data_IF_944152574740
#
_entry.id   IF_944152574740
#
_cell.length_a   1.000
_cell.length_b   1.000
_cell.length_c   1.000
_cell.angle_alpha   90.00
_cell.angle_beta   90.00
_cell.angle_gamma   90.00
#
_symmetry.space_group_name_H-M   'P 1'
#
loop_
_entity.id
_entity.type
_entity.pdbx_description
1 polymer ?
#
# COMPACT_ATOMS: atom_id res chain seq x y z
N UNK A 1 34.97 29.07 31.21
CA UNK A 1 35.19 28.65 29.78
C UNK A 1 33.93 27.77 29.60
N UNK A 2 33.51 27.99 28.75
CA UNK A 2 31.60 27.51 28.51
C UNK A 2 31.82 27.23 26.63
N UNK A 3 32.27 25.98 26.32
CA UNK A 3 32.14 25.23 25.22
C UNK A 3 30.98 25.27 24.33
N UNK A 4 30.65 26.32 23.39
CA UNK A 4 30.15 26.40 22.06
C UNK A 4 29.83 25.22 21.73
N UNK A 5 29.13 24.59 21.80
CA UNK A 5 28.60 23.49 20.77
C UNK A 5 27.57 23.70 19.49
N UNK A 6 28.46 24.30 18.13
CA UNK A 6 27.87 23.83 16.54
C UNK A 6 27.21 22.77 16.57
N UNK A 7 25.69 22.69 16.39
CA UNK A 7 24.80 22.02 15.97
C UNK A 7 24.95 22.34 14.27
N UNK A 8 25.45 21.24 13.66
CA UNK A 8 25.94 20.56 11.91
C UNK A 8 24.50 19.83 12.16
N UNK A 9 23.32 20.25 11.10
CA UNK A 9 22.14 19.96 10.76
C UNK A 9 22.52 18.83 9.57
N UNK A 10 22.53 17.80 9.49
CA UNK A 10 22.52 16.88 8.34
C UNK A 10 21.22 16.04 8.76
N UNK A 11 20.72 16.70 7.45
CA UNK A 11 19.51 15.88 7.22
C UNK A 11 19.52 14.45 6.09
N UNK A 12 19.89 13.41 7.27
CA UNK A 12 19.52 12.03 6.31
C UNK A 12 18.66 11.68 6.49
N UNK A 13 18.16 11.52 5.07
CA UNK A 13 16.57 11.20 4.95
C UNK A 13 16.11 10.16 5.46
N UNK A 14 15.31 9.63 6.29
CA UNK A 14 15.29 8.59 7.10
C UNK A 14 14.99 7.35 6.13
N UNK A 15 15.74 6.28 6.06
CA UNK A 15 15.37 4.92 5.33
C UNK A 15 14.77 4.05 6.53
N UNK A 16 13.52 3.90 6.35
CA UNK A 16 12.73 3.13 7.17
C UNK A 16 12.65 1.88 6.03
N UNK A 17 13.22 0.78 6.82
CA UNK A 17 13.10 -0.88 5.83
C UNK A 17 14.19 -0.63 5.04
N UNK A 18 15.44 0.65 4.61
CA UNK A 18 16.31 0.83 4.10
C UNK A 18 15.90 1.08 2.26
N UNK A 19 14.59 1.59 2.31
CA UNK A 19 13.52 1.93 0.81
C UNK A 19 13.74 3.59 1.08
N UNK A 20 13.82 4.24 0.35
CA UNK A 20 13.81 5.70 0.12
C UNK A 20 12.41 6.36 -0.21
N UNK A 21 12.08 7.20 0.63
CA UNK A 21 10.74 7.43 0.50
C UNK A 21 9.42 6.83 0.89
N UNK A 22 9.80 5.87 1.84
CA UNK A 22 8.62 5.06 2.17
C UNK A 22 8.03 5.78 3.51
N UNK A 23 6.85 5.91 3.89
CA UNK A 23 6.09 7.12 5.04
C UNK A 23 5.54 6.08 5.38
N UNK A 24 5.74 6.59 6.85
CA UNK A 24 5.28 5.54 8.25
C UNK A 24 4.04 6.45 8.58
N UNK A 25 3.02 5.35 9.29
CA UNK A 25 2.04 5.83 9.69
C UNK A 25 1.45 5.25 11.07
N UNK A 26 1.26 5.91 12.25
CA UNK A 26 0.86 5.27 13.16
C UNK A 26 -0.84 4.71 12.78
N UNK A 27 -1.32 3.65 13.19
CA UNK A 27 -2.81 3.23 12.55
C UNK A 27 -2.72 2.37 14.09
N UNK A 28 -3.70 2.78 14.70
CA UNK A 28 -4.39 2.04 16.02
C UNK A 28 -5.69 1.54 15.95
N UNK A 29 -6.41 1.80 15.28
CA UNK A 29 -7.82 1.28 14.99
C UNK A 29 -7.73 0.49 13.48
N UNK A 30 -8.47 -0.88 13.81
CA UNK A 30 -8.79 -1.89 13.32
C UNK A 30 -10.12 -2.78 13.43
N UNK A 31 -11.07 -1.71 13.77
CA UNK A 31 -12.30 -2.43 13.98
C UNK A 31 -13.10 -2.27 12.76
N UNK A 32 -13.78 -3.67 12.54
CA UNK A 32 -14.78 -3.82 11.56
C UNK A 32 -15.47 -3.03 11.39
N UNK A 33 -16.37 -2.04 10.26
CA UNK A 33 -17.49 -1.15 10.28
C UNK A 33 -18.75 -1.90 8.96
N UNK A 34 -19.10 -1.50 8.84
CA UNK A 34 -20.11 -1.92 7.84
C UNK A 34 -20.41 -0.95 6.88
N UNK A 35 -20.19 0.38 7.34
CA UNK A 35 -20.37 1.70 6.61
C UNK A 35 -18.83 2.19 6.01
N UNK A 36 -19.46 3.28 4.88
CA UNK A 36 -18.11 3.52 4.62
C UNK A 36 -16.93 4.82 5.48
N UNK A 37 -15.75 4.55 4.97
CA UNK A 37 -14.64 4.94 6.32
C UNK A 37 -14.06 6.33 5.76
N UNK A 38 -13.99 7.75 6.06
CA UNK A 38 -12.98 8.82 5.65
C UNK A 38 -11.83 8.77 6.55
N UNK A 39 -10.75 7.96 5.53
CA UNK A 39 -9.38 8.26 6.02
C UNK A 39 -8.41 9.51 5.82
N UNK A 40 -7.28 9.31 6.46
CA UNK A 40 -6.26 10.60 6.14
C UNK A 40 -5.57 10.24 4.91
N UNK A 41 -5.14 9.24 4.50
CA UNK A 41 -4.26 8.90 3.50
C UNK A 41 -4.84 9.12 1.97
N UNK A 42 -4.39 8.77 1.40
CA UNK A 42 -4.64 8.77 -0.40
C UNK A 42 -3.87 7.79 -0.99
N UNK A 43 -4.00 6.38 -1.29
CA UNK A 43 -4.98 5.75 -0.71
C UNK A 43 -4.85 5.34 0.88
N UNK A 44 -5.39 4.90 1.65
CA UNK A 44 -5.62 4.53 2.99
C UNK A 44 -4.47 2.96 3.18
N UNK A 45 -4.13 3.40 4.52
CA UNK A 45 -2.61 2.99 4.77
C UNK A 45 -3.57 2.03 5.84
N UNK A 46 -4.50 1.63 6.28
CA UNK A 46 -4.92 1.27 7.72
C UNK A 46 -6.37 1.68 8.48
N UNK A 47 -7.09 1.06 9.45
CA UNK A 47 -7.77 2.00 10.16
C UNK A 47 -8.88 1.29 10.73
N UNK A 48 -10.09 1.42 10.45
CA UNK A 48 -11.56 0.83 9.84
C UNK A 48 -11.65 0.25 9.06
N UNK A 49 -12.39 -0.36 9.14
CA UNK A 49 -12.51 -1.33 7.55
C UNK A 49 -13.60 -2.30 7.22
N UNK A 50 -14.10 -2.46 6.48
CA UNK A 50 -15.27 -3.53 6.55
C UNK A 50 -14.61 -5.57 6.74
N UNK A 51 -15.80 -5.91 7.35
CA UNK A 51 -15.13 -6.86 7.55
C UNK A 51 -15.13 -8.48 6.86
N UNK A 52 -15.09 -7.99 5.55
CA UNK A 52 -14.97 -9.15 4.38
C UNK A 52 -13.82 -8.33 3.35
N UNK A 53 -12.71 -9.07 3.20
CA UNK A 53 -11.79 -8.57 2.37
C UNK A 53 -11.64 -8.42 1.28
N UNK A 54 -11.41 -7.73 -0.02
CA UNK A 54 -10.98 -7.54 -1.38
C UNK A 54 -10.12 -8.80 -1.56
N UNK A 55 -10.50 -9.50 -2.67
CA UNK A 55 -9.68 -10.68 -3.15
C UNK A 55 -8.27 -10.03 -3.45
N UNK A 56 -6.63 -10.46 -3.08
CA UNK A 56 -5.72 -9.86 -4.06
C UNK A 56 -5.70 -10.41 -5.99
N UNK A 57 -4.97 -9.66 -6.18
CA UNK A 57 -4.52 -9.78 -8.02
C UNK A 57 -5.46 -8.61 -8.61
N UNK A 58 -5.23 -8.30 -9.91
CA UNK A 58 -5.48 -7.13 -10.29
C UNK A 58 -6.89 -6.95 -10.98
N UNK A 59 -7.27 -5.63 -10.82
CA UNK A 59 -8.46 -5.53 -11.08
C UNK A 59 -8.76 -4.21 -12.13
N UNK A 60 -9.39 -3.87 -13.55
CA UNK A 60 -9.40 -3.26 -14.04
C UNK A 60 -10.07 -1.96 -13.70
N UNK A 61 -10.79 -1.88 -12.40
CA UNK A 61 -12.09 -0.93 -11.94
C UNK A 61 -11.54 -0.41 -10.71
N UNK A 62 -11.89 0.26 -9.92
CA UNK A 62 -11.88 0.79 -8.52
C UNK A 62 -12.58 -0.56 -7.63
N UNK A 63 -11.47 -1.16 -6.56
CA UNK A 63 -12.15 -1.94 -5.63
C UNK A 63 -12.81 -0.82 -4.30
N UNK A 64 -13.83 -0.88 -3.42
CA UNK A 64 -14.25 -0.95 -2.25
C UNK A 64 -13.02 -0.20 -1.33
N UNK A 65 -12.53 0.43 -0.88
CA UNK A 65 -11.68 0.93 0.08
C UNK A 65 -11.21 0.16 0.89
N UNK A 66 -12.56 0.14 1.99
CA UNK A 66 -13.00 -0.44 3.37
C UNK A 66 -12.31 -1.94 2.91
N UNK A 67 -12.78 -2.62 1.89
CA UNK A 67 -12.31 -4.12 1.63
C UNK A 67 -10.77 -3.97 1.17
N UNK A 68 -10.38 -3.27 0.64
CA UNK A 68 -8.70 -3.14 0.41
C UNK A 68 -7.76 -3.21 1.48
N UNK A 69 -8.61 -2.48 2.38
CA UNK A 69 -8.09 -2.17 4.09
C UNK A 69 -7.82 -3.59 4.61
N UNK A 70 -9.11 -4.07 4.77
CA UNK A 70 -8.92 -5.45 5.60
C UNK A 70 -8.14 -6.10 4.72
N UNK A 71 -7.93 -6.26 3.45
CA UNK A 71 -6.72 -7.04 2.75
C UNK A 71 -5.46 -6.63 3.05
N UNK A 72 -5.21 -5.36 3.36
CA UNK A 72 -3.95 -5.05 4.34
C UNK A 72 -3.34 -5.24 5.52
N UNK A 73 -4.74 -5.52 6.23
CA UNK A 73 -4.86 -6.27 7.91
C UNK A 73 -4.41 -7.76 8.03
N UNK A 74 -4.45 -8.22 7.07
CA UNK A 74 -3.72 -9.61 6.45
C UNK A 74 -2.67 -9.68 6.08
N UNK A 75 -2.06 -8.53 5.70
CA UNK A 75 -0.72 -8.28 5.18
C UNK A 75 -0.58 -8.18 3.55
N UNK A 76 -1.63 -7.44 3.04
CA UNK A 76 -1.60 -7.57 0.98
C UNK A 76 -0.71 -6.06 1.04
N UNK A 77 -0.38 -5.76 0.22
CA UNK A 77 0.38 -5.07 -0.40
C UNK A 77 -0.92 -4.62 -1.56
N UNK A 78 -1.32 -3.49 -1.80
CA UNK A 78 -2.57 -2.62 -2.46
C UNK A 78 -1.50 -1.11 -3.55
N UNK A 79 -1.45 -1.92 -4.33
CA UNK A 79 -0.60 -1.10 -5.33
C UNK A 79 -2.54 -0.37 -6.09
N UNK A 80 -2.13 1.36 -5.97
CA UNK A 80 -2.69 1.85 -6.61
C UNK A 80 -2.17 2.91 -7.80
N UNK A 81 -2.98 3.01 -9.21
CA UNK A 81 -2.80 3.75 -10.64
C UNK A 81 -4.04 4.72 -10.70
N UNK A 82 -3.22 6.20 -11.14
CA UNK A 82 -4.29 6.92 -11.67
C UNK A 82 -4.46 6.26 -12.82
N UNK A 83 -6.02 7.04 -13.30
CA UNK A 83 -6.47 6.69 -14.52
C UNK A 83 -5.27 7.61 -15.62
N UNK A 84 -5.16 6.31 -16.37
CA UNK A 84 -4.50 7.42 -17.85
C UNK A 84 -3.30 7.21 -17.85
N UNK A 85 -2.84 5.82 -16.45
CA UNK A 85 -1.17 5.58 -16.28
C UNK A 85 -1.00 4.69 -17.92
N UNK A 86 0.46 5.10 -18.19
CA UNK A 86 0.44 4.25 -19.52
C UNK A 86 0.01 2.59 -19.55
N UNK A 87 -0.14 2.18 -20.82
CA UNK A 87 -1.12 0.41 -20.82
C UNK A 87 0.08 -0.38 -20.71
N UNK A 88 1.71 0.23 -20.93
CA UNK A 88 2.32 -0.81 -20.51
C UNK A 88 2.77 -0.57 -19.28
N UNK A 89 2.79 0.17 -18.22
CA UNK A 89 2.81 0.20 -17.28
C UNK A 89 2.10 -0.26 -16.06
N UNK A 90 0.51 -0.35 -16.79
CA UNK A 90 -1.06 -1.03 -16.37
C UNK A 90 -0.33 -2.41 -16.23
N UNK A 91 0.23 -2.98 -17.55
CA UNK A 91 0.42 -4.48 -17.90
C UNK A 91 1.36 -4.54 -16.87
N UNK A 92 2.67 -3.95 -16.71
CA UNK A 92 3.76 -4.19 -15.52
C UNK A 92 3.11 -4.54 -14.00
N UNK A 93 2.10 -3.98 -13.81
CA UNK A 93 1.57 -3.73 -12.18
C UNK A 93 0.54 -5.09 -12.14
N UNK A 94 -0.05 -5.47 -13.58
CA UNK A 94 -1.13 -6.52 -13.30
C UNK A 94 0.33 -8.10 -13.22
N UNK A 95 1.36 -8.12 -14.38
CA UNK A 95 2.05 -9.32 -14.59
C UNK A 95 2.80 -9.13 -12.53
N UNK A 96 2.83 -8.14 -12.03
CA UNK A 96 3.39 -7.94 -10.49
C UNK A 96 2.19 -8.95 -9.89
N UNK A 97 0.90 -8.21 -10.05
CA UNK A 97 -0.03 -8.79 -9.16
C UNK A 97 -0.53 -10.75 -9.19
N UNK A 98 0.03 -10.88 -10.66
CA UNK A 98 0.02 -12.46 -11.27
C UNK A 98 1.40 -13.40 -10.25
N UNK A 99 2.26 -12.78 -10.16
CA UNK A 99 3.54 -13.40 -10.13
C UNK A 99 3.99 -13.24 -8.46
N UNK A 100 3.28 -12.15 -7.76
CA UNK A 100 3.45 -12.33 -6.19
C UNK A 100 2.10 -12.46 -5.49
N UNK A 101 1.70 -13.47 -4.68
CA UNK A 101 0.83 -13.53 -3.45
C UNK A 101 0.21 -12.31 -2.81
N UNK A 102 -0.70 -12.32 -2.23
CA UNK A 102 -1.06 -10.82 -1.33
C UNK A 102 -1.07 -9.62 -1.79
N UNK A 103 -0.34 -9.35 -3.13
CA UNK A 103 -0.75 -7.94 -3.97
C UNK A 103 -2.21 -7.90 -4.47
N UNK A 104 -2.98 -6.88 -4.18
CA UNK A 104 -3.37 -6.40 -4.54
C UNK A 104 -3.43 -5.11 -5.43
N UNK A 105 -3.99 -4.91 -6.75
CA UNK A 105 -3.98 -4.09 -8.07
C UNK A 105 -5.15 -3.80 -8.20
N UNK A 106 -5.19 -1.53 -8.35
CA UNK A 106 -6.33 -1.27 -8.83
C UNK A 106 -6.05 0.22 -9.17
N UNK A 107 -7.03 0.46 -10.08
CA UNK A 107 -6.87 2.17 -10.39
C UNK A 107 -7.65 2.82 -8.98
N UNK A 108 -6.85 4.10 -8.80
CA UNK A 108 -7.99 4.79 -7.80
C UNK A 108 -7.86 6.31 -8.00
N UNK A 109 -8.88 6.78 -7.72
CA UNK A 109 -8.96 8.04 -8.28
C UNK A 109 -8.32 9.32 -7.40
N UNK A 110 -8.19 10.28 -7.82
CA UNK A 110 -7.33 11.47 -7.16
C UNK A 110 -5.91 10.94 -6.27
N UNK A 111 -5.22 9.81 -6.98
CA UNK A 111 -3.99 9.95 -6.22
C UNK A 111 -2.91 11.05 -6.81
N UNK A 112 -2.26 11.30 -5.13
CA UNK A 112 -1.24 12.42 -5.40
C UNK A 112 0.01 11.55 -6.34
N UNK A 113 0.39 10.76 -6.99
CA UNK A 113 1.13 10.43 -7.83
C UNK A 113 0.79 9.55 -8.92
N UNK A 114 2.00 9.15 -9.79
CA UNK A 114 1.04 8.04 -10.89
C UNK A 114 0.63 6.35 -10.48
N UNK A 115 1.79 5.95 -9.43
CA UNK A 115 1.47 4.88 -8.71
C UNK A 115 1.66 5.14 -6.81
N UNK A 116 1.10 4.48 -6.20
CA UNK A 116 1.28 4.21 -4.96
C UNK A 116 1.03 2.93 -4.13
N UNK A 117 2.27 2.34 -3.66
CA UNK A 117 1.88 1.61 -3.00
C UNK A 117 1.61 1.79 -1.40
N UNK A 118 0.43 0.87 -0.81
CA UNK A 118 0.19 0.68 0.34
C UNK A 118 0.60 -0.76 1.07
N UNK A 119 0.73 -0.33 2.13
CA UNK A 119 0.42 -1.78 3.06
C UNK A 119 -0.36 -0.80 4.87
N UNK A 120 -0.08 -2.30 5.66
CA UNK A 120 -0.45 -1.50 7.12
C UNK A 120 0.52 -0.26 7.04
N UNK A 121 -0.04 0.79 8.01
CA UNK A 121 1.04 1.63 8.23
C UNK A 121 2.16 2.43 7.32
N UNK A 122 1.97 2.08 5.99
CA UNK A 122 3.30 1.94 5.38
C UNK A 122 2.53 2.20 3.39
N UNK A 123 3.90 3.52 3.35
CA UNK A 123 3.06 3.96 1.89
C UNK A 123 4.19 4.44 1.17
N UNK A 124 4.08 4.09 -0.15
CA UNK A 124 5.43 4.34 -0.88
C UNK A 124 5.01 5.18 -2.15
N UNK A 125 4.88 6.61 -2.81
CA UNK A 125 4.55 6.81 -3.76
C UNK A 125 5.54 6.96 -4.93
N UNK A 126 5.67 6.45 -6.29
CA UNK A 126 6.28 6.15 -7.38
C UNK A 126 6.01 6.81 -8.91
N UNK A 127 6.41 7.03 -9.63
CA UNK A 127 6.46 7.81 -10.58
C UNK A 127 6.44 6.93 -12.08
N UNK A 128 6.84 5.54 -11.76
CA UNK A 128 6.87 4.67 -12.67
C UNK A 128 6.52 3.46 -12.26
N UNK A 129 6.51 2.27 -13.05
CA UNK A 129 5.87 0.87 -12.33
C UNK A 129 7.44 0.15 -12.86
N UNK A 130 8.39 0.83 -12.91
CA UNK A 130 9.89 0.51 -13.82
C UNK A 130 10.60 1.06 -12.13
N UNK A 131 10.46 2.27 -11.27
CA UNK A 131 10.94 1.92 -9.73
C UNK A 131 11.47 0.56 -9.25
N UNK A 132 12.43 0.44 -9.15
CA UNK A 132 12.55 -0.94 -8.23
C UNK A 132 12.96 -0.89 -6.63
N UNK A 133 12.00 0.53 -6.07
CA UNK A 133 11.63 0.56 -4.78
C UNK A 133 10.54 -0.70 -4.75
N UNK A 134 9.50 -0.55 -5.99
CA UNK A 134 8.21 -0.87 -5.77
C UNK A 134 8.75 -2.29 -5.08
N UNK A 135 8.99 -2.92 -5.91
CA UNK A 135 9.52 -4.42 -5.93
C UNK A 135 10.27 -4.56 -4.26
N UNK A 136 10.92 -3.88 -4.32
CA UNK A 136 11.67 -3.45 -2.50
C UNK A 136 10.26 -4.11 -1.34
N UNK A 137 9.31 -2.72 -2.13
CA UNK A 137 8.15 -1.90 -1.04
C UNK A 137 7.43 -3.79 -0.74
N UNK A 138 6.85 -4.35 -2.16
CA UNK A 138 6.24 -5.51 -1.87
C UNK A 138 7.17 -6.54 -0.69
N UNK A 139 8.49 -6.73 -1.64
CA UNK A 139 9.08 -7.77 -0.88
C UNK A 139 9.14 -7.52 0.78
N UNK A 140 9.04 -6.46 1.19
CA UNK A 140 9.22 -6.05 2.46
C UNK A 140 7.73 -5.92 3.47
N UNK A 141 6.94 -5.70 2.94
CA UNK A 141 5.83 -5.44 3.17
C UNK A 141 4.70 -6.38 3.13
N UNK A 142 4.86 -7.24 1.83
CA UNK A 142 3.73 -8.14 1.89
C UNK A 142 4.00 -9.27 3.00
N UNK A 143 3.06 -9.76 3.31
CA UNK A 143 2.95 -10.62 4.98
C UNK A 143 3.76 -9.95 5.91
N UNK A 144 4.28 -8.56 5.89
CA UNK A 144 4.99 -8.06 6.97
C UNK A 144 4.40 -7.97 8.12
N UNK A 145 5.18 -8.15 9.30
CA UNK A 145 4.43 -8.29 10.78
C UNK A 145 4.07 -6.74 10.98
N UNK A 146 3.96 -5.84 10.64
CA UNK A 146 3.34 -4.40 10.85
C UNK A 146 1.65 -4.57 10.40
N UNK A 147 1.23 -5.60 9.77
CA UNK A 147 0.21 -6.28 9.42
C UNK A 147 -0.58 -6.80 10.57
N UNK A 148 -1.73 -6.14 11.16
CA UNK A 148 -2.40 -6.88 12.60
C UNK A 148 -2.19 -8.32 12.18
N UNK A 149 -3.40 -8.67 11.52
CA UNK A 149 -3.37 -10.81 11.21
C UNK A 149 -2.73 -10.87 10.03
N UNK A 150 -1.02 -10.33 9.60
CA UNK A 150 -0.36 -10.55 8.41
C UNK A 150 -0.77 -12.27 8.83
N UNK A 151 -0.62 -12.87 7.17
CA UNK A 151 -0.38 -14.52 7.17
C UNK A 151 -2.33 -15.22 7.01
N UNK A 152 -3.24 -13.94 7.16
CA UNK A 152 -4.56 -14.67 6.77
C UNK A 152 -5.19 -14.50 5.58
N UNK A 153 -5.65 -15.44 5.06
CA UNK A 153 -6.09 -15.86 3.24
C UNK A 153 -6.44 -13.69 2.50
N UNK A 154 -5.83 -14.20 1.64
CA UNK A 154 -6.17 -12.57 0.96
C UNK A 154 -7.17 -13.10 -0.66
N UNK A 155 -7.72 -14.21 -0.53
CA UNK A 155 -8.96 -14.98 -1.67
C UNK A 155 -9.83 -15.51 -0.54
N UNK A 156 -11.25 -15.98 -1.46
CA UNK A 156 -12.35 -16.34 -0.89
C UNK A 156 -13.14 -15.06 -0.14
N UNK A 157 -12.44 -13.36 -0.38
CA UNK A 157 -13.64 -12.42 -0.15
C UNK A 157 -13.97 -11.70 -1.31
N UNK A 158 -14.69 -10.61 -1.06
CA UNK A 158 -14.87 -9.79 -2.49
C UNK A 158 -14.16 -9.78 -3.82
N UNK A 159 -15.27 -9.39 -4.73
CA UNK A 159 -14.83 -9.48 -6.06
C UNK A 159 -13.58 -10.71 -6.88
N UNK A 160 -13.96 -10.69 -7.99
CA UNK A 160 -13.20 -11.80 -8.81
C UNK A 160 -12.03 -10.85 -9.65
N UNK A 161 -10.68 -10.86 -9.32
CA UNK A 161 -9.52 -10.14 -10.14
C UNK A 161 -9.54 -10.93 -11.38
N UNK A 162 -8.76 -10.32 -12.52
CA UNK A 162 -8.69 -10.53 -14.00
C UNK A 162 -7.81 -11.22 -14.02
N UNK A 163 -6.59 -11.95 -13.33
CA UNK A 163 -5.39 -12.52 -13.55
C UNK A 163 -4.88 -12.92 -12.58
#
# INVERSE_FOLDING_TARGET
MVLLATYWNSSLGLTFGGIAGVQTYPVSARNHVLTPVSYPQVPPVGGPHFPIWQNCGFYPSPVPKEAAVHSMEHGAVWITYRTGLPAGEVAALRVLAIRESYVLVSPYPDLPAPIVASAWGRQLRLDSSADPRLDQFVREFRLGRQAPEHGRTCSGGLGTPTS
#
